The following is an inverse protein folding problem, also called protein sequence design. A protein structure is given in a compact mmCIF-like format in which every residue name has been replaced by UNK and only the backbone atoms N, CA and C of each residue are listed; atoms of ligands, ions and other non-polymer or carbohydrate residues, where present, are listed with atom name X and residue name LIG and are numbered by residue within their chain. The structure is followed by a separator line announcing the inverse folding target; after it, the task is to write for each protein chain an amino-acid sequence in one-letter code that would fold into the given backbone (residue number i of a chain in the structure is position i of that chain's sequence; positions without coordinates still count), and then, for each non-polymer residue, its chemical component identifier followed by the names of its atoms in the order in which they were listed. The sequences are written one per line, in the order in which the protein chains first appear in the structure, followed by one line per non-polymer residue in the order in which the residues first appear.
data_IF_796509939855
#
_entry.id   IF_796509939855
#
_cell.length_a   1.000
_cell.length_b   1.000
_cell.length_c   1.000
_cell.angle_alpha   90.00
_cell.angle_beta   90.00
_cell.angle_gamma   90.00
#
_symmetry.space_group_name_H-M   'P 1'
#
loop_
_entity.id
_entity.type
_entity.pdbx_description
1 polymer ?
#
# COMPACT_ATOMS: atom_id res chain seq x y z
N UNK A 1 6.72 -9.93 5.40
CA UNK A 1 7.64 -9.64 6.61
C UNK A 1 7.52 -8.12 6.70
N UNK A 2 8.47 -7.66 7.40
CA UNK A 2 7.88 -6.08 7.21
C UNK A 2 9.17 -5.87 5.78
N UNK A 3 10.08 -6.83 5.62
CA UNK A 3 10.45 -6.34 4.35
C UNK A 3 9.75 -6.74 3.19
N UNK A 4 9.54 -7.86 2.75
CA UNK A 4 8.32 -7.59 1.89
C UNK A 4 7.07 -6.71 1.57
N UNK A 5 7.02 -6.07 3.08
CA UNK A 5 5.75 -5.34 2.86
C UNK A 5 6.43 -4.07 2.20
N UNK A 6 7.84 -3.79 2.57
CA UNK A 6 8.78 -2.36 2.16
C UNK A 6 9.03 -2.58 0.92
N UNK A 7 9.38 -3.89 0.33
CA UNK A 7 9.75 -4.02 -1.21
C UNK A 7 8.28 -3.48 -1.80
N UNK A 8 6.99 -4.14 -1.32
CA UNK A 8 5.62 -4.31 -2.20
C UNK A 8 5.38 -2.34 -2.21
N UNK A 9 6.22 -1.32 -1.16
CA UNK A 9 5.61 -0.52 -1.43
C UNK A 9 6.63 0.72 -2.37
N UNK A 10 7.86 0.01 -2.20
CA UNK A 10 9.02 0.61 -3.22
C UNK A 10 8.09 0.25 -4.97
N UNK A 11 7.76 -0.65 -4.90
CA UNK A 11 7.36 -0.73 -6.34
C UNK A 11 6.25 -0.18 -6.80
N UNK A 12 5.12 0.56 -5.40
CA UNK A 12 4.20 1.30 -5.89
C UNK A 12 4.51 2.62 -5.68
N UNK A 13 5.37 3.27 -5.08
CA UNK A 13 6.01 4.53 -5.33
C UNK A 13 7.01 4.50 -7.19
N UNK A 14 8.05 3.40 -7.26
CA UNK A 14 8.38 3.53 -8.30
C UNK A 14 7.05 3.78 -9.70
N UNK A 15 6.27 3.18 -9.42
CA UNK A 15 5.05 3.10 -10.62
C UNK A 15 5.77 2.87 -11.87
N UNK A 16 7.43 1.78 -11.88
CA UNK A 16 7.57 1.12 -12.75
C UNK A 16 6.71 0.20 -13.10
N UNK A 17 5.29 0.13 -13.52
CA UNK A 17 4.59 -1.21 -13.68
C UNK A 17 4.24 -1.58 -15.44
N UNK A 18 3.98 -2.32 -16.36
CA UNK A 18 4.19 -2.71 -17.26
C UNK A 18 2.84 -2.82 -17.55
N UNK A 19 1.74 -2.67 -16.50
CA UNK A 19 0.62 -2.43 -16.65
C UNK A 19 -0.15 -1.72 -15.65
N UNK A 20 -1.29 -1.18 -15.69
CA UNK A 20 -2.50 -0.75 -14.40
C UNK A 20 -2.49 -1.79 -13.45
N UNK A 21 -2.87 -3.09 -14.46
CA UNK A 21 -3.43 -4.06 -13.51
C UNK A 21 -2.61 -4.51 -12.86
N UNK A 22 -1.20 -4.58 -12.98
CA UNK A 22 0.18 -5.05 -11.77
C UNK A 22 0.20 -3.83 -11.22
N UNK A 23 0.20 -2.42 -10.89
CA UNK A 23 -0.02 -1.21 -9.96
C UNK A 23 -1.48 -1.93 -9.24
N UNK A 24 -2.30 -1.65 -9.72
CA UNK A 24 -3.87 -2.20 -8.79
C UNK A 24 -3.87 -3.30 -7.65
N UNK A 25 -2.97 -4.53 -8.70
CA UNK A 25 -2.72 -5.50 -7.42
C UNK A 25 -1.87 -5.32 -6.29
N UNK A 26 -0.77 -4.92 -6.68
CA UNK A 26 -0.23 -4.56 -5.57
C UNK A 26 -0.62 -3.60 -4.49
N UNK A 27 -1.49 -2.48 -5.24
CA UNK A 27 -2.25 -1.36 -4.31
C UNK A 27 -3.62 -2.15 -3.53
N UNK A 28 -4.02 -3.21 -4.00
CA UNK A 28 -5.06 -3.95 -3.02
C UNK A 28 -4.24 -4.80 -2.21
N UNK A 29 -3.01 -5.37 -2.63
CA UNK A 29 -2.60 -5.99 -1.87
C UNK A 29 -1.90 -4.83 -0.64
N UNK A 30 -1.25 -4.08 -0.49
CA UNK A 30 -1.42 -3.48 0.37
C UNK A 30 -2.62 -2.58 1.15
N UNK A 31 -3.27 -2.41 0.66
CA UNK A 31 -4.72 -2.51 1.49
C UNK A 31 -5.51 -3.32 1.76
N UNK A 32 -5.11 -4.67 2.00
CA UNK A 32 -5.21 -5.79 2.51
C UNK A 32 -4.61 -6.19 3.83
N UNK A 33 -3.21 -6.07 3.49
CA UNK A 33 -2.41 -5.34 4.41
C UNK A 33 -2.62 -4.39 5.62
N UNK A 34 -3.06 -3.62 4.83
CA UNK A 34 -3.28 -2.56 6.02
C UNK A 34 -4.47 -2.56 7.31
N UNK A 35 -5.38 -3.88 6.33
CA UNK A 35 -6.73 -3.94 7.41
C UNK A 35 -6.38 -5.27 8.22
N UNK A 36 -5.64 -6.09 7.73
CA UNK A 36 -5.31 -7.47 8.43
C UNK A 36 -3.73 -7.40 9.73
N UNK A 37 -3.14 -6.48 9.26
CA UNK A 37 -1.85 -6.31 9.98
C UNK A 37 -1.55 -4.77 9.57
N UNK A 38 -1.77 -4.21 10.47
CA UNK A 38 -2.07 -2.06 10.45
C UNK A 38 -0.69 -2.17 10.54
N UNK A 39 0.22 -2.95 11.83
CA UNK A 39 1.12 -2.48 12.33
C UNK A 39 2.42 -2.51 11.14
N UNK A 40 2.31 -3.47 9.74
CA UNK A 40 2.68 -3.27 8.68
C UNK A 40 2.93 -2.66 7.81
N UNK A 41 1.61 -2.06 7.80
CA UNK A 41 0.98 -0.88 6.57
C UNK A 41 1.28 0.53 7.34
N UNK A 42 1.24 0.36 8.06
CA UNK A 42 1.16 2.07 9.04
C UNK A 42 2.32 3.10 8.19
N UNK A 43 3.60 2.47 7.98
CA UNK A 43 4.22 3.65 7.16
C UNK A 43 3.87 4.01 6.23
N UNK A 44 2.62 3.03 5.05
CA UNK A 44 2.99 3.45 3.93
C UNK A 44 1.42 3.72 3.38
N UNK A 45 0.49 4.23 4.40
CA UNK A 45 -0.58 4.51 4.51
C UNK A 45 -0.85 5.60 3.18
N UNK A 46 0.44 6.32 2.99
CA UNK A 46 0.13 7.65 2.01
C UNK A 46 -0.34 7.02 0.79
N UNK A 47 0.26 5.99 0.46
CA UNK A 47 -0.21 4.99 -1.04
C UNK A 47 -1.51 4.53 -0.91
N UNK A 48 -1.94 4.92 0.22
CA UNK A 48 -3.71 3.93 0.04
C UNK A 48 -4.29 5.34 -0.30
N UNK A 49 -3.40 6.94 -0.41
CA UNK A 49 -4.66 8.05 -0.85
C UNK A 49 -5.63 7.84 0.12
N UNK A 50 -5.94 7.11 1.58
CA UNK A 50 -6.43 6.81 3.03
C UNK A 50 -6.44 7.92 3.59
N UNK A 51 -7.32 9.02 3.18
CA UNK A 51 -7.57 10.11 4.21
C UNK A 51 -8.28 9.57 5.36
N UNK A 52 -7.35 10.27 6.60
CA UNK A 52 -7.57 10.39 8.06
C UNK A 52 -9.22 10.54 7.52
N UNK A 53 -10.28 10.08 8.20
CA UNK A 53 -11.32 10.34 8.19
C UNK A 53 -11.52 11.46 9.25
N UNK A 54 -11.33 12.42 9.21
CA UNK A 54 -11.51 13.81 10.05
C UNK A 54 -12.76 14.00 10.85
N UNK A 55 -13.51 13.32 11.22
CA UNK A 55 -14.62 13.56 12.25
C UNK A 55 -14.85 14.46 13.00
N UNK A 56 -15.10 15.60 12.00
CA UNK A 56 -15.74 17.34 12.54
C UNK A 56 -16.50 17.42 13.48
#
# INVERSE_FOLDING_TARGET
TADDVAELAARLEGDDYTSAFESLNDWHLLRALAFQRPELAEPYLYLLEVEAYDEA
#
